data_IF_908592137875
#
_entry.id   IF_908592137875
#
_cell.length_a   1.000
_cell.length_b   1.000
_cell.length_c   1.000
_cell.angle_alpha   90.00
_cell.angle_beta   90.00
_cell.angle_gamma   90.00
#
_symmetry.space_group_name_H-M   'P 1'
#
loop_
_entity.id
_entity.type
_entity.pdbx_description
1 polymer ?
#
# COMPACT_ATOMS: atom_id res chain seq x y z
N UNK A 1 12.53 -40.45 18.90
CA UNK A 1 13.61 -39.62 18.84
C UNK A 1 13.91 -38.63 17.23
N UNK A 2 13.89 -37.34 17.36
CA UNK A 2 13.69 -36.65 18.22
C UNK A 2 13.23 -35.64 17.07
N UNK A 3 11.75 -35.48 17.63
CA UNK A 3 10.95 -33.68 17.25
C UNK A 3 11.49 -32.40 17.41
N UNK A 4 12.43 -32.35 16.68
CA UNK A 4 12.92 -30.50 16.99
C UNK A 4 11.72 -30.04 16.46
N UNK A 5 10.64 -29.42 17.32
CA UNK A 5 9.77 -28.41 17.46
C UNK A 5 10.31 -27.00 17.13
N UNK A 6 10.69 -26.74 15.49
CA UNK A 6 11.13 -25.20 15.11
C UNK A 6 9.95 -24.41 15.64
N UNK A 7 9.92 -24.22 17.44
CA UNK A 7 9.36 -22.76 17.68
C UNK A 7 10.19 -21.80 16.83
N UNK A 8 9.38 -21.98 15.75
CA UNK A 8 9.60 -20.42 15.13
C UNK A 8 8.99 -19.50 15.15
N UNK A 9 8.67 -18.54 16.38
CA UNK A 9 8.48 -17.91 16.58
C UNK A 9 7.59 -17.24 15.87
N UNK A 10 6.39 -17.00 16.15
CA UNK A 10 5.34 -16.03 15.54
C UNK A 10 4.99 -14.54 15.38
N UNK A 11 5.99 -14.72 16.40
CA UNK A 11 5.90 -12.94 16.47
C UNK A 11 6.79 -12.36 15.63
N UNK A 12 7.64 -12.96 14.59
CA UNK A 12 8.76 -12.62 13.55
C UNK A 12 8.02 -12.08 12.27
N UNK A 13 7.34 -12.86 12.01
CA UNK A 13 6.72 -13.21 10.34
C UNK A 13 5.60 -11.97 10.31
N UNK A 14 5.56 -11.06 11.20
CA UNK A 14 4.44 -9.86 11.42
C UNK A 14 5.08 -8.62 11.10
N UNK A 15 6.32 -8.42 11.58
CA UNK A 15 7.35 -7.43 11.79
C UNK A 15 7.77 -6.78 10.14
N UNK A 16 8.04 -8.00 9.49
CA UNK A 16 8.73 -8.07 8.29
C UNK A 16 7.38 -7.45 7.10
N UNK A 17 6.40 -6.80 6.80
CA UNK A 17 5.59 -6.38 6.14
C UNK A 17 5.76 -4.64 5.83
N UNK A 18 7.14 -4.84 5.79
CA UNK A 18 7.23 -3.22 4.72
C UNK A 18 6.81 -3.45 3.73
N UNK A 19 5.22 -2.77 4.51
CA UNK A 19 4.25 -3.15 2.93
C UNK A 19 4.91 -1.21 1.85
N UNK A 20 5.77 -2.05 1.07
CA UNK A 20 6.04 -1.21 -0.03
C UNK A 20 5.27 -1.09 -1.18
N UNK A 21 4.60 0.19 -0.40
CA UNK A 21 2.99 0.83 -1.26
C UNK A 21 3.78 1.14 -2.48
N UNK A 22 2.89 0.52 -3.33
CA UNK A 22 3.42 1.24 -5.27
C UNK A 22 2.93 2.11 -5.28
N UNK A 23 2.91 3.39 -5.38
CA UNK A 23 2.60 4.48 -6.27
C UNK A 23 2.94 4.88 -7.39
N UNK A 24 1.93 4.83 -8.68
CA UNK A 24 2.35 5.28 -10.09
C UNK A 24 1.14 6.64 -10.25
N UNK A 25 1.98 7.87 -11.01
CA UNK A 25 1.10 8.67 -11.13
C UNK A 25 0.08 8.37 -12.14
N UNK A 26 -1.32 9.34 -11.95
CA UNK A 26 -1.99 9.34 -13.54
C UNK A 26 -1.86 10.02 -14.72
N UNK A 27 -0.75 10.74 -14.17
CA UNK A 27 -0.14 11.07 -15.65
C UNK A 27 1.14 11.03 -15.80
N UNK A 28 2.35 10.68 -16.74
CA UNK A 28 3.39 10.62 -16.91
C UNK A 28 3.86 11.30 -18.37
N UNK A 29 5.47 11.95 -18.36
CA UNK A 29 5.77 12.15 -19.84
C UNK A 29 6.77 11.25 -20.28
N UNK A 30 6.55 10.58 -21.03
CA UNK A 30 7.39 9.89 -21.90
C UNK A 30 7.19 9.39 -23.47
N UNK A 31 8.50 8.95 -23.88
CA UNK A 31 8.34 8.91 -25.28
C UNK A 31 7.26 8.45 -26.01
N UNK A 32 6.25 8.91 -27.20
CA UNK A 32 5.37 8.19 -27.89
C UNK A 32 6.11 7.80 -29.31
N UNK A 33 6.03 7.10 -29.57
CA UNK A 33 6.36 5.64 -30.55
C UNK A 33 5.73 6.54 -31.86
N UNK A 34 4.19 7.37 -32.01
CA UNK A 34 3.98 7.88 -33.21
C UNK A 34 4.63 9.22 -33.24
N UNK A 35 4.09 10.32 -32.21
CA UNK A 35 4.58 11.42 -32.53
C UNK A 35 6.38 11.91 -32.16
N UNK A 36 7.06 10.28 -32.22
CA UNK A 36 8.59 10.80 -32.27
C UNK A 36 9.02 11.77 -31.50
N UNK A 37 8.02 11.85 -30.10
CA UNK A 37 9.10 13.11 -29.19
C UNK A 37 8.19 12.36 -27.70
N UNK A 38 8.77 13.65 -26.48
CA UNK A 38 8.62 13.39 -25.31
C UNK A 38 6.84 13.81 -25.15
N UNK A 39 5.63 13.36 -24.80
CA UNK A 39 4.58 13.43 -24.77
C UNK A 39 3.78 12.97 -23.01
N UNK A 40 3.19 13.98 -22.46
CA UNK A 40 2.16 13.28 -21.52
C UNK A 40 1.13 12.00 -21.57
N UNK A 41 1.71 11.12 -21.15
CA UNK A 41 0.16 9.96 -21.33
C UNK A 41 -0.32 9.64 -20.15
N UNK A 42 -1.56 9.44 -20.22
CA UNK A 42 -2.98 9.22 -19.61
C UNK A 42 -2.66 8.16 -18.97
N UNK A 43 -1.83 7.37 -17.28
CA UNK A 43 -2.08 6.07 -17.05
C UNK A 43 -3.18 5.37 -16.46
N UNK A 44 -3.37 4.20 -17.60
CA UNK A 44 -4.06 3.56 -16.44
C UNK A 44 -3.85 1.74 -16.20
N UNK A 45 -4.74 1.03 -15.35
CA UNK A 45 -4.47 -0.04 -15.26
C UNK A 45 -5.03 -1.05 -16.39
N UNK A 46 -4.19 -1.55 -17.19
CA UNK A 46 -4.64 -2.88 -17.91
C UNK A 46 -5.93 -3.62 -17.13
N UNK A 47 -6.93 -3.83 -17.96
CA UNK A 47 -7.87 -5.21 -17.54
C UNK A 47 -7.96 -6.14 -18.36
N UNK A 48 -8.10 -7.26 -18.67
CA UNK A 48 -8.60 -8.06 -20.02
C UNK A 48 -9.81 -8.41 -19.95
N UNK A 49 -10.09 -8.12 -21.62
CA UNK A 49 -11.64 -8.19 -21.96
C UNK A 49 -12.36 -9.56 -21.63
N UNK A 50 -13.42 -9.34 -22.02
CA UNK A 50 -14.25 -10.53 -22.22
C UNK A 50 -13.61 -11.78 -23.06
N UNK A 51 -13.62 -13.11 -23.22
CA UNK A 51 -13.13 -13.69 -23.67
C UNK A 51 -14.09 -14.14 -24.69
N UNK A 52 -13.21 -14.07 -26.03
CA UNK A 52 -14.57 -13.96 -27.41
C UNK A 52 -14.58 -15.38 -27.27
N UNK A 53 -16.27 -16.05 -27.90
CA UNK A 53 -16.14 -17.63 -28.21
C UNK A 53 -15.69 -18.03 -29.78
N UNK A 54 -15.43 -17.06 -30.28
CA UNK A 54 -15.58 -17.51 -32.13
C UNK A 54 -13.86 -17.76 -32.29
N UNK A 55 -13.18 -17.73 -31.12
CA UNK A 55 -11.61 -17.68 -31.35
C UNK A 55 -11.64 -19.59 -31.72
N UNK A 56 -10.43 -19.52 -32.39
CA UNK A 56 -9.74 -20.72 -33.09
C UNK A 56 -9.93 -21.83 -32.15
N UNK A 57 -9.25 -21.42 -31.03
CA UNK A 57 -9.14 -22.13 -29.89
C UNK A 57 -10.08 -22.33 -28.78
N UNK A 58 -10.73 -21.67 -29.09
CA UNK A 58 -12.12 -22.04 -28.27
C UNK A 58 -13.44 -22.76 -28.95
N UNK A 59 -13.21 -22.96 -30.24
CA UNK A 59 -14.23 -23.36 -31.00
C UNK A 59 -13.51 -24.73 -30.87
N UNK A 60 -12.44 -25.30 -31.11
CA UNK A 60 -11.77 -26.55 -31.14
C UNK A 60 -12.00 -27.08 -29.75
N UNK A 61 -11.93 -26.22 -28.59
CA UNK A 61 -12.37 -27.11 -27.66
C UNK A 61 -13.30 -27.29 -26.96
N UNK A 62 -14.46 -26.35 -27.65
CA UNK A 62 -15.66 -26.56 -27.64
C UNK A 62 -16.47 -27.68 -28.17
N UNK A 63 -16.02 -28.41 -29.57
CA UNK A 63 -16.40 -29.17 -30.56
C UNK A 63 -15.15 -30.43 -29.53
N UNK A 64 -14.23 -30.15 -28.91
CA UNK A 64 -13.86 -31.33 -28.09
C UNK A 64 -14.30 -31.75 -27.22
N UNK A 65 -15.56 -31.00 -26.59
CA UNK A 65 -16.21 -31.49 -24.94
C UNK A 65 -17.08 -31.66 -25.44
N UNK A 66 -17.90 -31.92 -26.60
CA UNK A 66 -19.00 -32.13 -26.61
C UNK A 66 -19.24 -33.70 -26.90
N UNK A 67 -20.30 -34.44 -26.63
CA UNK A 67 -20.77 -35.70 -26.56
C UNK A 67 -20.12 -35.93 -25.06
N UNK A 68 -19.69 -37.71 -24.69
CA UNK A 68 -19.21 -38.25 -23.61
C UNK A 68 -17.51 -38.11 -23.59
N UNK A 69 -17.02 -38.75 -22.24
CA UNK A 69 -15.74 -38.84 -22.16
C UNK A 69 -14.83 -37.93 -21.09
N UNK A 70 -16.18 -36.60 -20.25
CA UNK A 70 -15.66 -35.90 -19.44
C UNK A 70 -14.88 -34.94 -19.54
N UNK A 71 -13.84 -34.12 -19.12
CA UNK A 71 -13.20 -33.33 -19.23
C UNK A 71 -12.05 -33.58 -19.67
N UNK A 72 -11.80 -32.67 -21.08
CA UNK A 72 -11.07 -33.12 -22.33
C UNK A 72 -9.69 -32.40 -22.27
N UNK A 73 -9.62 -31.61 -21.51
CA UNK A 73 -8.06 -30.67 -20.86
C UNK A 73 -8.00 -30.25 -19.87
N UNK A 74 -6.06 -30.15 -18.94
CA UNK A 74 -6.21 -30.53 -17.97
C UNK A 74 -6.49 -28.89 -17.42
N UNK A 75 -7.24 -29.40 -16.25
CA UNK A 75 -7.20 -27.74 -15.45
C UNK A 75 -6.26 -27.68 -14.70
N UNK A 76 -5.43 -26.63 -14.39
CA UNK A 76 -4.37 -26.56 -13.44
C UNK A 76 -4.86 -26.06 -11.83
N UNK A 77 -4.57 -27.04 -11.20
CA UNK A 77 -5.04 -26.74 -9.59
C UNK A 77 -3.94 -26.05 -8.99
N UNK A 78 -2.88 -26.58 -8.74
CA UNK A 78 -1.49 -25.77 -8.00
C UNK A 78 -0.82 -24.58 -7.88
N UNK A 79 -1.84 -23.54 -7.67
CA UNK A 79 -1.35 -21.81 -8.41
C UNK A 79 -0.18 -21.45 -7.04
N UNK A 80 0.44 -21.66 -7.06
CA UNK A 80 1.98 -20.92 -6.02
C UNK A 80 1.96 -19.71 -6.00
N UNK A 81 1.86 -18.59 -7.16
CA UNK A 81 2.01 -17.13 -6.76
C UNK A 81 0.60 -16.41 -6.61
N UNK A 82 1.12 -15.76 -5.52
CA UNK A 82 -0.24 -14.85 -5.31
C UNK A 82 -0.93 -13.48 -5.46
N UNK A 83 0.12 -12.95 -6.60
CA UNK A 83 -0.01 -11.71 -7.17
C UNK A 83 0.75 -11.59 -8.32
N UNK A 84 -0.26 -10.55 -8.86
CA UNK A 84 0.51 -10.73 -10.61
C UNK A 84 1.40 -9.13 -11.21
N UNK A 85 1.57 -9.25 -11.95
CA UNK A 85 2.20 -8.41 -12.65
C UNK A 85 1.33 -7.46 -13.38
N UNK A 86 1.33 -5.95 -12.41
CA UNK A 86 0.56 -5.23 -12.68
C UNK A 86 1.01 -4.58 -14.48
N UNK A 87 0.41 -4.19 -15.39
CA UNK A 87 0.54 -3.72 -16.60
C UNK A 87 -0.20 -2.31 -16.77
N UNK A 88 0.69 -1.41 -16.91
CA UNK A 88 0.39 -0.19 -17.34
C UNK A 88 -0.21 0.18 -18.73
N UNK A 89 -1.52 0.79 -18.74
CA UNK A 89 -1.68 1.35 -20.24
C UNK A 89 -1.56 2.99 -20.20
N UNK A 90 -0.62 3.15 -21.21
CA UNK A 90 -0.51 4.56 -21.30
C UNK A 90 -0.50 5.11 -22.55
N UNK A 91 -1.79 5.86 -22.37
CA UNK A 91 -2.80 6.38 -23.54
C UNK A 91 -1.75 7.98 -24.20
N UNK A 92 -0.98 8.48 -25.41
CA UNK A 92 -0.73 9.54 -25.33
C UNK A 92 -2.25 10.45 -25.30
N UNK A 93 -1.73 11.83 -25.02
CA UNK A 93 -3.07 12.69 -25.40
C UNK A 93 -3.21 13.31 -26.46
N UNK A 94 -2.04 13.26 -26.95
CA UNK A 94 -1.90 13.96 -28.68
C UNK A 94 -2.96 13.13 -29.83
N UNK A 95 -2.31 11.67 -30.16
CA UNK A 95 -2.07 10.43 -30.97
C UNK A 95 -3.33 9.85 -30.26
N UNK A 96 -3.46 9.60 -29.00
CA UNK A 96 -3.94 8.22 -28.62
C UNK A 96 -3.95 6.79 -28.48
N UNK A 97 -2.31 6.83 -29.23
CA UNK A 97 -1.66 5.65 -28.99
C UNK A 97 -1.56 5.20 -27.67
N UNK A 98 -1.49 3.89 -27.51
CA UNK A 98 -1.95 3.03 -26.62
C UNK A 98 -0.47 2.29 -26.60
N UNK A 99 0.59 2.15 -25.32
CA UNK A 99 1.49 1.57 -25.32
C UNK A 99 1.44 0.81 -23.65
N UNK A 100 1.77 -0.49 -23.50
CA UNK A 100 1.25 -1.04 -22.27
C UNK A 100 3.12 -1.46 -21.73
N UNK A 101 3.12 -1.53 -20.37
CA UNK A 101 4.42 -1.06 -19.67
C UNK A 101 3.99 -2.26 -18.62
N UNK A 102 4.55 -3.35 -18.56
CA UNK A 102 4.82 -4.66 -17.51
C UNK A 102 5.73 -4.00 -15.92
N UNK A 103 5.12 -3.56 -14.97
CA UNK A 103 5.98 -3.43 -13.81
C UNK A 103 5.80 -5.19 -12.67
N UNK A 104 7.25 -4.53 -12.08
CA UNK A 104 7.03 -5.91 -11.17
C UNK A 104 6.13 -6.13 -10.14
N UNK A 105 6.35 -7.45 -9.85
CA UNK A 105 4.98 -7.90 -9.07
C UNK A 105 5.12 -7.03 -7.47
N UNK A 106 3.51 -6.78 -7.05
CA UNK A 106 3.70 -5.88 -5.99
C UNK A 106 2.23 -6.38 -5.87
N UNK A 107 2.23 -6.45 -4.50
CA UNK A 107 0.98 -6.76 -3.33
C UNK A 107 -0.15 -5.75 -3.51
N UNK A 108 0.30 -4.37 -2.96
CA UNK A 108 -1.16 -3.50 -3.05
C UNK A 108 -0.28 -1.95 -4.42
N UNK A 109 -0.99 -1.62 -5.00
CA UNK A 109 -1.01 -1.29 -6.25
C UNK A 109 -1.84 0.16 -5.79
N UNK A 110 -1.79 1.38 -6.35
CA UNK A 110 -2.67 2.26 -6.13
C UNK A 110 -2.06 3.44 -7.65
N UNK A 111 -3.37 4.08 -7.75
CA UNK A 111 -2.88 4.77 -9.52
C UNK A 111 -2.94 6.38 -8.75
N UNK A 112 -1.90 7.28 -8.82
CA UNK A 112 -2.12 8.55 -7.94
C UNK A 112 -2.44 9.31 -6.57
N UNK A 113 -1.96 7.89 -5.74
CA UNK A 113 -2.47 7.86 -4.21
C UNK A 113 -1.09 9.54 -4.25
N UNK A 114 -1.44 9.63 -2.65
CA UNK A 114 -0.74 10.94 -2.00
C UNK A 114 0.51 10.49 -2.14
N UNK A 115 1.62 11.90 -2.35
CA UNK A 115 2.71 11.64 -2.12
C UNK A 115 3.38 11.87 -0.91
N UNK A 116 4.25 10.66 -0.15
CA UNK A 116 4.79 10.72 0.83
C UNK A 116 5.10 12.29 1.40
N UNK A 117 4.84 12.65 2.27
CA UNK A 117 5.34 13.70 2.38
C UNK A 117 6.79 13.95 3.44
N UNK A 118 8.27 14.28 3.19
CA UNK A 118 9.27 14.01 3.91
C UNK A 118 9.13 15.08 5.46
N UNK A 119 8.48 13.77 6.49
CA UNK A 119 8.50 14.98 7.87
C UNK A 119 7.25 15.54 8.12
N UNK A 120 6.05 15.40 8.38
CA UNK A 120 5.20 15.63 9.08
C UNK A 120 5.16 15.10 10.09
N UNK A 121 5.31 15.70 11.12
CA UNK A 121 4.97 15.07 12.68
C UNK A 121 3.80 14.43 12.76
N UNK A 122 3.97 12.89 13.45
CA UNK A 122 2.28 12.09 13.69
C UNK A 122 2.24 13.32 14.59
N UNK A 123 1.13 13.70 14.56
CA UNK A 123 0.03 14.12 15.50
C UNK A 123 -0.75 13.17 15.49
N UNK A 124 -0.43 12.31 16.76
CA UNK A 124 -1.47 11.21 17.43
C UNK A 124 -3.03 12.38 18.09
N UNK A 125 -3.67 11.85 16.68
CA UNK A 125 -5.37 12.63 16.66
C UNK A 125 -5.95 11.37 17.59
N UNK A 126 -5.38 11.57 18.96
CA UNK A 126 -6.61 11.42 20.23
C UNK A 126 -6.98 13.14 21.13
N UNK A 127 -7.67 13.13 20.54
CA UNK A 127 -8.93 14.18 21.15
C UNK A 127 -9.33 15.66 20.17
N UNK A 128 -10.88 15.41 20.05
CA UNK A 128 -11.87 15.64 19.61
C UNK A 128 -12.48 17.38 19.00
N UNK A 129 -12.50 17.31 18.00
CA UNK A 129 -13.85 18.10 17.94
C UNK A 129 -13.25 19.83 17.97
N UNK A 130 -12.85 20.33 16.71
CA UNK A 130 -14.28 21.99 16.19
C UNK A 130 -13.18 21.90 15.14
N UNK A 131 -14.45 21.94 14.17
CA UNK A 131 -13.83 22.37 12.67
C UNK A 131 -13.39 24.44 12.87
N UNK A 132 -12.24 24.45 12.08
CA UNK A 132 -12.13 25.45 11.52
C UNK A 132 -10.65 25.37 10.70
N UNK A 133 -11.16 26.22 9.35
CA UNK A 133 -10.43 25.84 7.93
C UNK A 133 -9.72 26.35 8.01
N UNK A 134 -8.04 26.51 8.41
CA UNK A 134 -7.16 27.05 8.25
C UNK A 134 -6.24 26.97 7.10
N UNK A 135 -5.79 28.05 6.21
CA UNK A 135 -4.67 27.63 5.02
C UNK A 135 -3.75 27.83 5.78
N UNK A 136 -2.10 27.62 4.97
CA UNK A 136 -1.26 27.81 5.66
C UNK A 136 -0.63 29.09 4.94
N UNK A 137 -0.27 30.13 5.81
CA UNK A 137 0.65 30.95 6.00
C UNK A 137 1.32 30.91 7.43
N UNK A 138 2.90 31.06 7.30
CA UNK A 138 3.65 31.20 8.34
C UNK A 138 3.49 31.33 9.74
N UNK A 139 3.85 30.26 10.34
CA UNK A 139 4.05 30.24 11.93
C UNK A 139 5.21 29.42 12.01
N UNK A 140 6.40 29.98 12.07
CA UNK A 140 7.43 30.05 12.68
C UNK A 140 7.37 31.07 14.00
N UNK A 141 6.86 30.81 14.75
CA UNK A 141 7.20 31.48 15.95
C UNK A 141 5.71 31.01 17.18
N UNK A 142 6.43 29.57 17.87
CA UNK A 142 5.46 29.78 19.45
C UNK A 142 5.84 28.52 20.36
N UNK A 143 6.89 28.09 19.74
CA UNK A 143 7.37 26.92 20.04
C UNK A 143 8.20 26.91 21.98
N UNK A 144 8.50 28.27 21.83
CA UNK A 144 9.17 28.41 23.22
C UNK A 144 8.36 29.11 24.51
N UNK A 145 7.31 29.42 24.22
CA UNK A 145 5.59 29.71 25.04
C UNK A 145 5.06 28.54 26.04
N UNK A 146 5.36 27.41 25.91
CA UNK A 146 4.71 26.14 26.86
C UNK A 146 5.74 25.88 27.57
N UNK A 147 6.82 25.71 27.42
CA UNK A 147 7.32 25.00 28.46
C UNK A 147 7.67 25.18 29.51
N UNK A 148 6.99 26.64 30.36
CA UNK A 148 6.96 26.92 31.10
C UNK A 148 5.69 26.96 32.14
N UNK A 149 4.73 26.68 31.59
CA UNK A 149 3.23 26.61 31.94
C UNK A 149 2.90 25.07 33.08
N UNK A 150 3.93 24.19 32.28
CA UNK A 150 3.57 22.91 32.73
C UNK A 150 4.35 22.09 33.82
N UNK A 151 5.26 22.98 34.45
CA UNK A 151 5.97 22.91 35.52
C UNK A 151 5.74 23.05 36.63
N UNK A 152 4.23 23.71 37.21
CA UNK A 152 4.02 24.03 38.02
C UNK A 152 2.66 23.31 38.95
N UNK A 153 2.21 22.23 37.50
CA UNK A 153 0.80 21.45 38.34
C UNK A 153 1.32 19.93 38.55
N UNK A 154 2.57 19.60 39.08
CA UNK A 154 2.41 18.08 39.14
C UNK A 154 2.54 18.16 40.82
N UNK A 155 2.58 19.23 41.72
CA UNK A 155 1.82 18.58 42.98
C UNK A 155 0.14 17.59 43.43
N UNK A 156 0.04 17.32 43.75
CA UNK A 156 -0.88 16.69 44.57
C UNK A 156 -2.14 15.97 43.27
N UNK A 157 -2.19 14.96 42.85
CA UNK A 157 -3.33 14.02 43.00
C UNK A 157 -2.80 12.68 42.69
N UNK A 158 -3.00 11.70 44.03
CA UNK A 158 -3.13 10.30 43.79
C UNK A 158 -3.98 9.54 42.96
N UNK A 159 -4.11 9.08 42.34
CA UNK A 159 -4.98 7.97 41.45
C UNK A 159 -4.72 6.55 41.57
N UNK A 160 -5.37 5.93 41.90
CA UNK A 160 -5.42 3.89 41.66
C UNK A 160 -5.45 3.64 40.59
N UNK A 161 -4.90 4.13 39.45
CA UNK A 161 -5.17 3.86 37.89
C UNK A 161 -4.42 2.11 37.88
N UNK A 162 -4.36 1.09 37.50
CA UNK A 162 -3.87 0.36 37.09
C UNK A 162 -2.92 -0.24 36.06
N UNK A 163 -2.97 1.06 34.80
CA UNK A 163 -2.19 1.31 33.87
C UNK A 163 -1.19 2.45 33.69
N UNK A 164 -1.30 3.24 35.06
CA UNK A 164 -0.02 4.34 34.91
C UNK A 164 1.05 3.18 35.96
N UNK A 165 0.76 2.37 36.78
CA UNK A 165 1.81 1.52 37.47
C UNK A 165 2.93 0.75 36.32
N UNK A 166 2.05 0.12 35.32
CA UNK A 166 2.79 -0.47 33.97
C UNK A 166 4.08 0.33 33.23
N UNK A 167 3.59 1.43 33.51
CA UNK A 167 4.37 2.72 32.63
C UNK A 167 5.59 3.94 33.92
N UNK A 168 4.94 3.54 35.05
CA UNK A 168 6.08 3.92 36.01
C UNK A 168 7.12 3.04 36.41
N UNK A 169 6.67 1.31 36.30
CA UNK A 169 8.03 0.10 36.13
C UNK A 169 8.79 0.18 35.13
N UNK A 170 7.99 0.97 34.24
CA UNK A 170 9.88 0.16 32.28
C UNK A 170 10.47 1.66 32.84
N UNK A 171 9.64 2.93 33.29
CA UNK A 171 10.86 4.09 33.92
C UNK A 171 11.73 3.84 34.98
N UNK A 172 11.86 3.11 35.63
CA UNK A 172 12.70 2.53 36.68
C UNK A 172 13.77 1.33 36.44
N UNK A 173 13.61 1.08 35.09
CA UNK A 173 14.41 0.09 34.72
C UNK A 173 15.37 0.82 33.44
N UNK A 174 15.01 2.27 33.51
CA UNK A 174 15.99 2.67 33.04
C UNK A 174 17.58 3.27 33.32
N UNK A 175 17.19 3.35 34.94
CA UNK A 175 17.80 5.04 35.36
C UNK A 175 18.58 4.24 36.98
N UNK A 176 18.93 2.91 36.43
CA UNK A 176 19.49 1.73 37.55
C UNK A 176 21.00 0.90 36.19
N UNK A 177 21.22 1.89 35.08
CA UNK A 177 22.66 1.25 35.20
C UNK A 177 23.72 2.75 35.08
#
# INVERSE_FOLDING_TARGET
>A
MGRQITLQCSVCDELHKNIRLVNVPKTRRTYCKKCKRHQTHKVSQYKAGKASLYTQGKRRYDRKQEGYGGQTKPIFRKKAKTTKKIVLRMECAECKFRKQLPIKRCKHFELGGDKKRKLSQFFIEGLSETGLSRKPENQYFSIFALSNVLKSMAFMAGTNDPVLRYRSSILHCITLD
#
